data_IF_909763716488
#
_entry.id   IF_909763716488
#
_cell.length_a   1.000
_cell.length_b   1.000
_cell.length_c   1.000
_cell.angle_alpha   90.00
_cell.angle_beta   90.00
_cell.angle_gamma   90.00
#
_symmetry.space_group_name_H-M   'P 1'
#
loop_
_entity.id
_entity.type
_entity.pdbx_description
1 polymer ?
#
# COMPACT_ATOMS: atom_id res chain seq x y z
N UNK A 1 -4.22 -15.89 -19.74
CA UNK A 1 -5.68 -15.29 -19.63
C UNK A 1 -5.25 -14.52 -18.45
N UNK A 2 -5.54 -13.40 -18.49
CA UNK A 2 -5.91 -12.46 -17.33
C UNK A 2 -7.02 -11.92 -16.65
N UNK A 3 -7.54 -12.39 -15.36
CA UNK A 3 -8.96 -12.04 -15.04
C UNK A 3 -8.53 -11.36 -13.48
N UNK A 4 -9.24 -10.21 -13.44
CA UNK A 4 -8.88 -9.17 -12.08
C UNK A 4 -10.29 -9.62 -11.27
N UNK A 5 -9.69 -9.63 -9.97
CA UNK A 5 -10.70 -9.71 -9.15
C UNK A 5 -11.22 -7.95 -8.43
N UNK A 6 -12.04 -7.54 -8.65
CA UNK A 6 -12.04 -5.92 -8.17
C UNK A 6 -13.71 -5.70 -7.37
N UNK A 7 -13.78 -4.46 -6.27
CA UNK A 7 -14.49 -4.37 -5.63
C UNK A 7 -14.66 -2.97 -5.44
N UNK A 8 -15.85 -1.91 -5.09
CA UNK A 8 -16.05 -0.23 -4.64
C UNK A 8 -15.82 -0.42 -3.76
N UNK A 9 -15.64 -1.02 -2.41
CA UNK A 9 -15.41 -1.05 -1.32
C UNK A 9 -14.82 -2.17 -0.31
N UNK A 10 -14.26 -1.75 0.49
CA UNK A 10 -13.36 -2.84 1.95
C UNK A 10 -13.98 -3.77 2.13
N UNK A 11 -13.72 -4.93 2.45
CA UNK A 11 -14.77 -5.96 3.25
C UNK A 11 -15.65 -6.95 2.48
N UNK A 12 -15.34 -6.86 1.26
CA UNK A 12 -16.47 -7.92 0.24
C UNK A 12 -16.31 -8.83 -0.43
N UNK A 13 -15.15 -9.22 0.53
CA UNK A 13 -14.59 -10.61 -0.08
C UNK A 13 -13.63 -11.05 -1.07
N UNK A 14 -13.43 -9.89 -1.81
CA UNK A 14 -12.39 -9.77 -3.27
C UNK A 14 -11.24 -11.06 -2.83
N UNK A 15 -10.71 -10.83 -1.61
CA UNK A 15 -9.28 -12.33 -1.58
C UNK A 15 -9.62 -13.58 -1.66
N UNK A 16 -11.24 -13.83 -0.90
CA UNK A 16 -11.75 -14.88 -1.14
C UNK A 16 -11.83 -15.24 -1.83
N UNK A 17 -12.68 -14.73 -2.72
CA UNK A 17 -12.99 -15.31 -4.34
C UNK A 17 -11.92 -15.53 -5.13
N UNK A 18 -10.65 -14.92 -4.97
CA UNK A 18 -9.81 -14.78 -5.89
C UNK A 18 -8.75 -15.63 -5.78
N UNK A 19 -9.00 -16.09 -4.24
CA UNK A 19 -7.96 -17.54 -3.55
C UNK A 19 -8.28 -18.68 -3.96
N UNK A 20 -10.04 -18.45 -3.84
CA UNK A 20 -10.59 -19.74 -4.12
C UNK A 20 -10.34 -20.18 -5.74
N UNK A 21 -10.69 -18.70 -6.24
CA UNK A 21 -10.70 -19.44 -7.70
C UNK A 21 -9.25 -19.79 -8.46
N UNK A 22 -8.09 -19.13 -7.61
CA UNK A 22 -7.13 -20.01 -7.66
C UNK A 22 -6.76 -21.48 -7.47
N UNK A 23 -7.45 -21.60 -6.38
CA UNK A 23 -7.31 -23.17 -6.03
C UNK A 23 -8.42 -23.89 -7.18
N UNK A 24 -9.40 -23.80 -7.29
CA UNK A 24 -10.30 -24.30 -8.11
C UNK A 24 -10.09 -24.47 -9.91
N UNK A 25 -8.99 -23.24 -9.94
CA UNK A 25 -8.37 -23.88 -11.81
C UNK A 25 -6.75 -25.47 -11.34
N UNK A 26 -6.56 -24.88 -10.41
CA UNK A 26 -5.61 -26.02 -9.64
C UNK A 26 -4.15 -25.83 -10.46
N UNK A 27 -3.46 -25.90 -11.63
CA UNK A 27 -2.17 -26.16 -12.12
C UNK A 27 -2.39 -24.74 -12.83
N UNK A 28 -0.83 -24.00 -12.84
CA UNK A 28 -0.47 -23.17 -13.69
C UNK A 28 -1.30 -21.96 -13.75
N UNK A 29 -1.59 -21.52 -12.62
CA UNK A 29 -2.23 -20.14 -11.69
C UNK A 29 -1.22 -19.48 -11.03
N UNK A 30 -0.90 -18.14 -11.36
CA UNK A 30 -0.20 -17.17 -11.05
C UNK A 30 -1.28 -16.15 -10.21
N UNK A 31 -1.42 -16.26 -8.86
CA UNK A 31 -1.64 -15.00 -8.32
C UNK A 31 -1.14 -13.51 -7.96
N UNK A 32 -1.37 -12.87 -7.97
CA UNK A 32 -1.16 -11.88 -7.79
C UNK A 32 -1.37 -10.55 -7.25
N UNK A 33 -1.31 -10.50 -5.91
CA UNK A 33 -2.26 -9.49 -4.84
C UNK A 33 -1.99 -8.04 -5.30
N UNK A 34 -2.82 -7.52 -5.50
CA UNK A 34 -2.60 -5.70 -5.29
C UNK A 34 -3.20 -5.19 -4.53
N UNK A 35 -3.55 -5.83 -3.41
CA UNK A 35 -4.75 -4.85 -2.43
C UNK A 35 -3.93 -4.25 -1.32
N UNK A 36 -3.53 -3.49 -0.80
CA UNK A 36 -2.61 -2.45 0.13
C UNK A 36 -3.10 -3.01 1.53
N UNK A 37 -4.84 -2.76 1.18
CA UNK A 37 -5.67 -2.92 2.70
C UNK A 37 -5.62 -4.03 3.44
N UNK A 38 -5.65 -5.11 2.98
CA UNK A 38 -6.01 -6.41 3.68
C UNK A 38 -7.46 -6.51 3.32
N UNK A 39 -6.98 -8.07 3.24
CA UNK A 39 -6.28 -9.42 3.71
C UNK A 39 -5.55 -9.87 2.44
N UNK A 40 -4.12 -10.08 2.86
CA UNK A 40 -3.42 -10.38 1.69
C UNK A 40 -3.37 -11.90 1.65
N UNK A 41 -3.00 -12.46 0.52
CA UNK A 41 -3.49 -13.72 -0.53
C UNK A 41 -2.81 -14.61 0.18
N UNK A 42 -1.59 -14.86 0.73
CA UNK A 42 -0.60 -15.54 1.01
C UNK A 42 -0.88 -16.15 2.30
N UNK A 43 -2.11 -15.34 3.09
CA UNK A 43 -2.42 -16.07 4.80
C UNK A 43 -3.24 -17.18 3.97
N UNK A 44 -4.14 -17.32 2.41
CA UNK A 44 -4.73 -18.68 2.17
C UNK A 44 -4.09 -19.53 1.30
N UNK A 45 -3.41 -19.09 0.58
CA UNK A 45 -2.62 -19.74 -0.06
C UNK A 45 -1.33 -20.64 0.28
N UNK A 46 -0.76 -20.40 1.11
CA UNK A 46 0.43 -20.56 1.66
C UNK A 46 1.59 -20.87 0.78
N UNK A 47 2.07 -20.09 -0.32
CA UNK A 47 2.82 -20.05 -0.88
C UNK A 47 4.19 -19.97 -0.18
N UNK A 48 5.57 -20.83 -0.43
CA UNK A 48 6.79 -20.55 -0.75
C UNK A 48 7.40 -19.52 -1.37
N UNK A 49 7.61 -18.58 -0.37
CA UNK A 49 8.11 -17.50 -1.40
C UNK A 49 9.79 -17.66 -1.67
N UNK A 50 10.27 -17.58 -2.90
CA UNK A 50 11.96 -18.08 -3.52
C UNK A 50 12.33 -16.75 -3.31
N UNK A 51 11.76 -15.80 -3.48
CA UNK A 51 12.64 -14.27 -3.27
C UNK A 51 11.85 -13.03 -2.74
N UNK A 52 12.56 -12.43 -2.06
CA UNK A 52 11.90 -11.22 -0.93
C UNK A 52 13.14 -10.14 -1.55
N UNK A 53 12.43 -8.97 -1.87
CA UNK A 53 13.41 -7.86 -1.73
C UNK A 53 12.25 -6.71 -0.86
N UNK A 54 13.62 -5.46 -0.47
CA UNK A 54 12.86 -4.29 0.17
C UNK A 54 13.18 -3.86 -0.52
N UNK A 55 11.43 -2.61 -0.81
CA UNK A 55 11.45 -1.67 -1.59
C UNK A 55 11.07 -0.63 -0.94
N UNK A 56 11.33 0.62 -1.43
CA UNK A 56 11.44 2.01 -0.68
C UNK A 56 10.61 2.84 -1.43
N UNK A 57 9.50 3.94 -0.58
CA UNK A 57 9.12 5.14 -1.27
C UNK A 57 9.85 6.11 -0.77
N UNK A 58 10.10 6.97 -1.02
CA UNK A 58 10.42 8.89 -0.85
C UNK A 58 9.14 8.81 0.22
N UNK A 59 9.72 9.44 1.33
CA UNK A 59 9.25 10.12 2.72
C UNK A 59 9.68 11.55 2.69
N UNK A 60 8.76 12.52 3.17
CA UNK A 60 8.97 13.84 3.38
C UNK A 60 10.27 14.06 4.44
N UNK A 61 11.10 15.07 4.62
CA UNK A 61 12.31 15.28 5.33
C UNK A 61 12.16 16.40 5.60
N UNK A 62 12.00 17.39 6.85
CA UNK A 62 11.99 18.64 6.93
C UNK A 62 13.44 19.06 7.29
N UNK A 63 14.13 20.09 6.99
CA UNK A 63 15.05 20.40 7.21
C UNK A 63 15.03 22.05 7.72
N UNK A 64 15.07 21.96 9.39
CA UNK A 64 14.38 22.27 10.01
C UNK A 64 15.50 24.12 9.98
N UNK A 65 16.59 23.87 9.71
CA UNK A 65 17.56 25.29 9.34
C UNK A 65 17.16 26.02 9.20
N UNK A 66 16.16 25.41 7.45
CA UNK A 66 15.52 25.99 6.77
C UNK A 66 14.41 26.32 6.62
N UNK A 67 13.23 25.46 7.54
CA UNK A 67 12.20 25.91 7.70
C UNK A 67 11.66 26.68 8.54
N UNK A 68 11.02 27.91 7.99
CA UNK A 68 10.35 29.28 8.35
C UNK A 68 8.87 28.89 9.18
N UNK A 69 8.85 27.59 9.11
CA UNK A 69 6.82 26.84 9.67
C UNK A 69 6.21 27.56 9.16
N UNK A 70 6.26 28.34 7.86
CA UNK A 70 5.59 28.84 6.20
C UNK A 70 4.58 28.20 6.37
N UNK A 71 3.95 26.55 6.12
CA UNK A 71 3.21 25.56 5.89
C UNK A 71 3.06 25.31 4.29
N UNK A 72 3.83 25.88 3.76
CA UNK A 72 4.05 25.74 2.00
C UNK A 72 4.33 24.60 1.52
N UNK A 73 5.48 23.65 2.06
CA UNK A 73 5.73 22.59 2.53
C UNK A 73 4.20 21.64 2.18
N UNK A 74 3.56 21.74 3.28
CA UNK A 74 2.06 20.99 3.56
C UNK A 74 1.14 21.46 2.15
N UNK A 75 1.24 22.37 1.96
CA UNK A 75 -0.17 22.87 1.00
C UNK A 75 0.19 22.17 -0.39
N UNK A 76 1.49 22.26 -0.48
CA UNK A 76 2.03 21.06 -2.22
C UNK A 76 1.84 19.85 -1.52
N UNK A 77 1.63 19.06 -0.43
CA UNK A 77 2.11 17.79 -0.23
C UNK A 77 0.97 17.06 -0.71
N UNK A 78 0.55 16.57 -1.55
CA UNK A 78 -0.29 15.88 -2.35
C UNK A 78 -0.86 15.06 -1.49
N UNK A 79 0.01 14.05 -0.60
CA UNK A 79 0.05 13.21 0.07
C UNK A 79 -0.59 13.31 1.46
N UNK A 80 -0.52 14.62 1.86
CA UNK A 80 -0.79 15.48 3.01
C UNK A 80 0.22 14.64 4.05
N UNK A 81 1.26 14.62 3.79
CA UNK A 81 2.26 13.80 4.61
C UNK A 81 3.23 14.97 5.36
N UNK A 82 3.09 16.07 5.38
CA UNK A 82 3.79 17.41 6.46
C UNK A 82 2.32 18.40 6.90
N UNK A 83 2.30 18.52 8.40
CA UNK A 83 1.35 19.06 9.36
C UNK A 83 2.73 20.19 9.72
N UNK A 84 1.76 21.45 9.96
CA UNK A 84 2.38 22.09 10.16
C UNK A 84 1.52 22.59 12.02
N UNK A 85 1.83 23.21 13.45
CA UNK A 85 0.88 22.91 14.44
C UNK A 85 1.79 24.13 15.20
N UNK A 86 1.27 24.94 15.05
CA UNK A 86 2.31 26.08 15.97
C UNK A 86 3.47 25.94 15.49
N UNK A 87 4.93 25.92 16.07
CA UNK A 87 6.12 25.70 15.97
C UNK A 87 6.43 24.28 15.67
N UNK A 88 5.85 23.36 15.51
CA UNK A 88 6.44 21.98 15.73
C UNK A 88 5.95 21.33 13.44
N UNK A 89 6.67 21.09 13.22
CA UNK A 89 6.45 20.26 11.84
C UNK A 89 6.22 18.84 12.09
N UNK A 90 5.57 18.28 11.77
CA UNK A 90 5.20 17.05 11.39
C UNK A 90 5.15 16.13 10.02
N UNK A 91 6.44 15.50 9.80
CA UNK A 91 6.40 14.35 9.04
C UNK A 91 5.75 13.16 8.92
N UNK A 92 4.91 12.60 8.44
CA UNK A 92 4.83 11.47 8.21
C UNK A 92 5.18 10.60 7.28
N UNK A 93 5.41 9.38 7.50
CA UNK A 93 6.39 8.28 6.79
C UNK A 93 5.70 7.15 6.53
#
# INVERSE_FOLDING_TARGET
MIISIASGKGGTGKTTVATNMAVSVGSDVQVLDCDVEEPNAHLFLHPTFEEVQTVTTPVPEVDMEKCNLCGKCAEICQFKAIVVIGETVLPFH
#
